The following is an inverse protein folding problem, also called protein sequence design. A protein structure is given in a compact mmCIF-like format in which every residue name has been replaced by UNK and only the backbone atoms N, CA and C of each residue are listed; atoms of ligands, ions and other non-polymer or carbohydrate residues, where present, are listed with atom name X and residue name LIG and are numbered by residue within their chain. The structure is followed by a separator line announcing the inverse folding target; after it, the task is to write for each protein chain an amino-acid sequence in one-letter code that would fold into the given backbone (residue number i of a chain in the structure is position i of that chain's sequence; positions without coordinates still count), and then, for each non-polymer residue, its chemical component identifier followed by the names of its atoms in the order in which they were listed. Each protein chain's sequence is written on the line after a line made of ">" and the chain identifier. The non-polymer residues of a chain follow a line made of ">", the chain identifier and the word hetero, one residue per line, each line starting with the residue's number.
data_IF_753226716433
#
_entry.id   IF_753226716433
#
_cell.length_a   1.000
_cell.length_b   1.000
_cell.length_c   1.000
_cell.angle_alpha   90.00
_cell.angle_beta   90.00
_cell.angle_gamma   90.00
#
_symmetry.space_group_name_H-M   'P 1'
#
loop_
_entity.id
_entity.type
_entity.pdbx_description
1 polymer ?
#
# COMPACT_ATOMS: atom_id res chain seq x y z
N UNK A 1 -13.13 5.83 12.30
CA UNK A 1 -12.40 6.79 12.67
C UNK A 1 -13.68 8.04 11.52
N UNK A 2 -13.75 9.30 11.97
CA UNK A 2 -13.96 10.10 11.42
C UNK A 2 -13.27 10.55 10.19
N UNK A 3 -13.51 12.04 8.87
CA UNK A 3 -12.70 12.07 8.16
C UNK A 3 -11.48 12.60 8.67
N UNK A 4 -11.29 13.28 9.15
CA UNK A 4 -10.11 14.48 9.51
C UNK A 4 -9.20 12.99 10.74
N UNK A 5 -9.73 12.45 10.94
CA UNK A 5 -8.69 11.07 11.59
C UNK A 5 -8.22 10.47 10.28
N UNK A 6 -9.21 9.69 9.68
CA UNK A 6 -8.30 9.40 8.45
C UNK A 6 -7.52 9.97 7.67
N UNK A 7 -7.47 11.42 7.54
CA UNK A 7 -6.83 12.24 6.68
C UNK A 7 -5.45 12.64 7.05
N UNK A 8 -5.64 12.19 8.80
CA UNK A 8 -3.97 12.32 9.64
C UNK A 8 -3.59 10.74 9.50
N UNK A 9 -4.06 9.75 9.70
CA UNK A 9 -3.88 8.51 9.32
C UNK A 9 -3.09 8.41 8.00
N UNK A 10 -3.56 8.77 7.42
CA UNK A 10 -2.84 8.93 5.41
C UNK A 10 -1.73 9.66 5.88
N UNK A 11 -1.60 11.28 6.68
CA UNK A 11 -0.33 11.57 6.60
C UNK A 11 1.00 10.51 7.50
N UNK A 12 0.07 9.96 8.74
CA UNK A 12 0.78 9.04 9.43
C UNK A 12 1.76 7.86 8.43
N UNK A 13 0.83 7.15 7.77
CA UNK A 13 1.55 6.34 6.63
C UNK A 13 2.60 6.83 5.53
N UNK A 14 1.97 7.94 4.91
CA UNK A 14 2.95 8.37 3.81
C UNK A 14 4.25 9.49 4.75
N UNK A 15 4.84 9.46 6.05
CA UNK A 15 5.60 9.48 6.37
C UNK A 15 6.31 8.36 6.93
N UNK A 16 5.28 7.34 7.19
CA UNK A 16 6.43 6.03 7.53
C UNK A 16 7.01 5.40 6.03
N UNK A 17 6.37 5.79 4.61
CA UNK A 17 6.51 5.01 3.62
C UNK A 17 8.04 6.23 3.34
N UNK A 18 8.80 4.67 3.19
CA UNK A 18 10.26 5.50 2.16
C UNK A 18 9.90 4.96 1.06
N UNK A 19 9.64 6.04 0.12
CA UNK A 19 9.80 6.23 -0.99
C UNK A 19 9.95 7.23 -2.08
N UNK A 20 9.73 7.26 -3.14
CA UNK A 20 10.25 8.23 -3.44
C UNK A 20 9.14 9.45 -3.99
N UNK A 21 9.76 11.00 -4.40
CA UNK A 21 8.27 11.59 -4.02
C UNK A 21 7.54 11.47 -5.15
N UNK A 22 7.64 11.09 -6.12
CA UNK A 22 6.83 10.78 -7.45
C UNK A 22 5.51 9.69 -7.21
N UNK A 23 6.39 8.60 -6.78
CA UNK A 23 5.56 7.80 -6.13
C UNK A 23 5.26 8.00 -4.53
N UNK A 24 5.69 8.29 -4.24
CA UNK A 24 4.56 9.17 -2.79
C UNK A 24 3.56 9.60 -2.83
N UNK A 25 3.42 10.37 -4.11
CA UNK A 25 2.31 11.32 -4.56
C UNK A 25 1.35 10.62 -5.12
N UNK A 26 1.60 8.95 -5.79
CA UNK A 26 0.53 8.20 -6.16
C UNK A 26 -0.12 7.07 -5.05
N UNK A 27 1.05 6.92 -4.42
CA UNK A 27 0.10 6.67 -3.10
C UNK A 27 -0.92 7.21 -2.31
N UNK A 28 -0.07 8.57 -1.85
CA UNK A 28 -1.29 9.23 -1.02
C UNK A 28 -2.58 9.50 -1.82
N UNK A 29 -2.30 9.57 -3.56
CA UNK A 29 -3.94 9.85 -4.11
C UNK A 29 -4.84 8.62 -3.72
N UNK A 30 -3.84 7.68 -3.56
CA UNK A 30 -4.93 6.04 -4.11
C UNK A 30 -5.26 6.04 -2.62
N UNK A 31 -4.48 6.43 -1.37
CA UNK A 31 -4.92 6.38 -0.10
C UNK A 31 -5.97 7.34 0.35
N UNK A 32 -6.03 8.70 -0.35
CA UNK A 32 -6.80 9.27 -0.17
C UNK A 32 -8.52 9.09 -1.00
N UNK A 33 -8.05 8.38 -2.04
CA UNK A 33 -9.76 7.84 -2.65
C UNK A 33 -10.07 6.52 -1.68
N UNK A 34 -9.21 6.03 -1.49
CA UNK A 34 -9.52 4.65 0.02
C UNK A 34 -10.29 5.51 1.25
N UNK A 35 -10.26 6.54 1.51
CA UNK A 35 -10.45 7.45 2.75
C UNK A 35 -12.23 7.13 3.33
N UNK A 36 -13.02 7.05 1.88
CA UNK A 36 -14.30 6.53 1.88
C UNK A 36 -14.85 5.76 1.29
N UNK A 37 -13.90 4.81 1.67
CA UNK A 37 -14.50 3.41 2.08
C UNK A 37 -14.33 2.84 2.76
N UNK A 38 -15.22 1.84 2.79
CA UNK A 38 -15.44 0.99 4.61
C UNK A 38 -14.78 -0.06 4.61
N UNK A 39 -13.70 -0.30 3.99
CA UNK A 39 -12.63 -1.46 4.26
C UNK A 39 -11.36 -0.01 4.85
N UNK A 40 -11.20 1.20 4.48
CA UNK A 40 -10.64 1.76 4.62
C UNK A 40 -9.87 1.37 6.59
N UNK A 41 -10.75 1.51 6.95
CA UNK A 41 -10.45 1.18 8.79
C UNK A 41 -10.21 0.16 8.95
N UNK A 42 -10.38 -1.22 8.15
CA UNK A 42 -9.47 -2.49 8.41
C UNK A 42 -8.18 -2.53 7.93
N UNK A 43 -8.03 -1.89 6.91
CA UNK A 43 -6.50 -1.41 6.23
C UNK A 43 -5.39 -0.80 6.78
N UNK A 44 -6.16 0.17 7.70
CA UNK A 44 -5.39 1.32 8.64
C UNK A 44 -5.23 0.27 10.01
N UNK A 45 -5.62 -0.51 10.57
CA UNK A 45 -5.63 -1.54 11.64
C UNK A 45 -4.75 -2.39 11.15
N UNK A 46 -4.68 -3.43 9.81
CA UNK A 46 -3.88 -3.94 9.24
C UNK A 46 -2.63 -3.48 9.72
N UNK A 47 -2.29 -2.39 8.87
CA UNK A 47 -0.80 -2.08 9.00
C UNK A 47 -0.30 -1.31 9.82
N UNK A 48 -1.17 -0.66 10.64
CA UNK A 48 -1.05 -0.25 12.36
C UNK A 48 -0.63 -1.59 13.17
N UNK A 49 -0.96 -2.79 13.47
CA UNK A 49 -0.59 -4.17 13.42
C UNK A 49 0.87 -4.93 12.74
N UNK A 50 0.96 -4.94 11.87
CA UNK A 50 1.93 -5.22 10.48
C UNK A 50 2.75 -4.41 10.18
N UNK A 51 3.52 -3.74 10.33
CA UNK A 51 4.73 -2.85 10.18
C UNK A 51 5.08 -3.83 8.50
N UNK A 52 5.47 -4.94 8.58
CA UNK A 52 6.09 -5.68 7.39
C UNK A 52 5.13 -5.85 6.33
N UNK A 53 3.42 -5.92 6.98
CA UNK A 53 2.37 -5.75 5.49
C UNK A 53 2.54 -4.29 5.26
N UNK A 54 2.66 -3.16 5.70
CA UNK A 54 3.33 -1.86 5.29
C UNK A 54 4.03 -1.45 4.27
N UNK A 55 5.39 -1.99 4.91
CA UNK A 55 6.28 -2.09 4.26
C UNK A 55 6.36 -2.83 2.65
N UNK A 56 5.63 -3.94 2.68
CA UNK A 56 5.35 -5.11 1.33
C UNK A 56 4.52 -4.48 0.05
N UNK A 57 3.55 -3.47 1.39
CA UNK A 57 2.26 -3.08 0.22
C UNK A 57 2.62 -1.79 0.00
N UNK A 58 3.63 -0.74 0.10
CA UNK A 58 4.43 -0.04 -0.50
C UNK A 58 5.47 -0.61 -1.55
N UNK A 59 6.13 -1.18 -1.44
CA UNK A 59 6.69 -1.68 -2.20
C UNK A 59 6.17 -2.34 -3.50
N UNK A 60 5.18 -3.40 -3.51
CA UNK A 60 4.45 -3.40 -4.56
C UNK A 60 3.80 -2.43 -5.31
N UNK A 61 3.01 -1.63 -4.84
CA UNK A 61 2.95 -0.15 -5.48
C UNK A 61 3.91 0.42 -6.13
N UNK A 62 4.91 0.46 -5.51
CA UNK A 62 6.27 1.18 -6.38
C UNK A 62 6.07 0.18 -7.62
N UNK A 63 6.52 -0.79 -7.53
CA UNK A 63 7.08 -1.97 -8.75
C UNK A 63 5.72 -2.23 -9.83
N UNK A 64 4.35 -1.46 -9.07
CA UNK A 64 3.25 -1.60 -10.06
C UNK A 64 3.64 -0.43 -10.76
N UNK A 65 3.86 0.68 -10.64
CA UNK A 65 3.58 2.12 -11.02
C UNK A 65 5.02 2.09 -12.15
N UNK A 66 5.93 1.36 -11.76
CA UNK A 66 7.34 1.55 -12.36
C UNK A 66 7.16 0.02 -14.22
N UNK A 67 5.94 -0.89 -13.62
CA UNK A 67 5.44 -1.61 -14.86
C UNK A 67 4.77 -0.74 -15.68
N UNK A 68 3.80 0.13 -15.20
CA UNK A 68 3.13 1.15 -16.13
C UNK A 68 3.56 2.22 -16.63
N UNK A 69 4.65 2.60 -15.97
CA UNK A 69 5.31 3.45 -16.51
C UNK A 69 6.43 3.83 -17.91
N UNK A 70 7.12 2.37 -17.77
CA UNK A 70 8.47 1.65 -18.54
C UNK A 70 7.77 0.75 -19.51
N UNK A 71 6.69 0.02 -18.66
CA UNK A 71 6.23 -1.67 -19.66
C UNK A 71 7.46 -2.38 -19.62
N UNK A 72 7.90 -2.91 -18.45
CA UNK A 72 8.78 -3.95 -17.92
C UNK A 72 8.06 -5.57 -18.23
N UNK A 73 9.41 -6.55 -18.41
CA UNK A 73 9.54 -7.83 -19.07
C UNK A 73 8.34 -8.63 -18.22
N UNK A 74 7.67 -9.92 -19.23
CA UNK A 74 6.98 -10.89 -18.14
C UNK A 74 7.64 -11.27 -16.92
N UNK A 75 8.69 -11.46 -16.84
CA UNK A 75 9.36 -11.84 -15.38
C UNK A 75 9.48 -11.21 -14.56
N UNK A 76 9.35 -9.68 -14.77
CA UNK A 76 9.16 -8.73 -13.69
C UNK A 76 7.83 -8.57 -13.41
N UNK A 77 7.09 -8.63 -14.24
CA UNK A 77 5.67 -8.76 -14.07
C UNK A 77 5.25 -9.93 -13.00
N UNK A 78 5.87 -11.25 -13.04
CA UNK A 78 5.54 -12.62 -12.66
C UNK A 78 6.13 -12.52 -11.35
N UNK A 79 7.20 -12.15 -10.95
CA UNK A 79 7.99 -11.76 -9.15
C UNK A 79 6.95 -10.54 -8.65
N UNK A 80 6.51 -9.84 -9.31
CA UNK A 80 5.27 -8.53 -8.97
C UNK A 80 4.41 -9.23 -8.44
N UNK A 81 3.83 -10.18 -9.14
CA UNK A 81 2.54 -11.22 -8.80
C UNK A 81 2.76 -12.05 -7.55
N UNK A 82 4.18 -12.55 -7.57
CA UNK A 82 4.68 -13.17 -6.38
C UNK A 82 4.65 -12.74 -4.93
N UNK A 83 5.29 -11.47 -4.94
CA UNK A 83 5.13 -10.83 -3.60
C UNK A 83 3.87 -10.12 -3.71
N UNK A 84 3.23 -9.82 -3.78
CA UNK A 84 1.73 -9.61 -4.26
C UNK A 84 0.84 -10.67 -3.22
N UNK A 85 1.33 -12.07 -3.69
CA UNK A 85 0.09 -12.96 -3.37
C UNK A 85 1.13 -13.05 -1.86
N UNK A 86 1.99 -13.24 -1.80
CA UNK A 86 2.80 -13.48 -0.10
C UNK A 86 2.21 -11.97 0.82
N UNK A 87 1.85 -10.42 0.15
CA UNK A 87 1.54 -9.50 0.91
C UNK A 87 0.04 -10.06 1.64
N UNK A 88 -0.90 -10.43 0.20
CA UNK A 88 -1.83 -11.16 0.88
C UNK A 88 -1.92 -12.06 1.81
N UNK A 89 -1.09 -13.23 1.89
CA UNK A 89 -1.00 -14.40 2.96
C UNK A 89 -1.22 -13.62 3.99
N UNK A 90 0.11 -12.28 4.11
CA UNK A 90 0.60 -11.92 5.51
C UNK A 90 -0.81 -11.67 5.88
N UNK A 91 -1.44 -10.42 5.51
CA UNK A 91 -2.68 -9.94 5.81
C UNK A 91 -3.68 -10.76 6.41
N UNK A 92 -4.34 -12.00 5.26
CA UNK A 92 -5.35 -12.85 5.59
C UNK A 92 -4.57 -13.87 7.42
N UNK A 93 -3.02 -13.61 7.07
CA UNK A 93 -2.90 -14.31 8.57
C UNK A 93 -3.06 -13.44 10.03
N UNK A 94 -2.45 -11.97 9.55
CA UNK A 94 -2.81 -11.10 10.01
C UNK A 94 -4.08 -10.45 10.51
N UNK A 95 -5.32 -11.23 10.05
CA UNK A 95 -6.70 -11.06 9.80
C UNK A 95 -7.42 -11.62 10.78
N UNK A 96 -6.59 -12.84 11.09
CA UNK A 96 -6.91 -13.69 12.29
C UNK A 96 -6.24 -13.98 13.60
#
# INVERSE_FOLDING_TARGET
>A
MDRDEKFNKVVEMMNRAETDPRQQEHLRVFLFQMIEKPEFDRLVELFDKNHELFDKFVRIFELKLKFFEFGDDEASWNHLMDEEKEAVLMAEKSAN
#
